data_IF_861779305368
#
_entry.id   IF_861779305368
#
_cell.length_a   1.000
_cell.length_b   1.000
_cell.length_c   1.000
_cell.angle_alpha   90.00
_cell.angle_beta   90.00
_cell.angle_gamma   90.00
#
_symmetry.space_group_name_H-M   'P 1'
#
loop_
_entity.id
_entity.type
_entity.pdbx_description
1 polymer ?
#
# COMPACT_ATOMS: atom_id res chain seq x y z
N UNK A 1 4.57 -1.24 9.02
CA UNK A 1 3.68 0.16 8.38
C UNK A 1 3.79 1.05 9.16
N UNK A 2 2.76 1.81 7.92
CA UNK A 2 3.58 3.53 7.89
C UNK A 2 2.32 4.21 8.63
N UNK A 3 2.42 4.39 10.17
CA UNK A 3 1.12 4.89 10.77
C UNK A 3 0.59 6.33 10.11
N UNK A 4 1.74 7.01 9.25
CA UNK A 4 1.73 8.57 9.42
C UNK A 4 0.92 8.19 8.19
N UNK A 5 0.58 7.30 6.93
CA UNK A 5 -0.54 7.42 6.03
C UNK A 5 -2.14 7.40 6.45
N UNK A 6 -2.02 6.46 7.81
CA UNK A 6 -3.74 6.17 7.71
C UNK A 6 -4.04 7.21 8.93
N UNK A 7 -3.11 8.22 9.62
CA UNK A 7 -3.07 8.94 10.07
C UNK A 7 -3.94 10.18 8.87
N UNK A 8 -3.20 10.48 7.98
CA UNK A 8 -3.55 11.37 6.85
C UNK A 8 -4.93 10.68 6.40
N UNK A 9 -5.01 9.62 6.04
CA UNK A 9 -6.48 9.07 5.54
C UNK A 9 -7.10 9.88 6.68
N UNK A 10 -7.26 9.31 8.42
CA UNK A 10 -8.16 9.75 9.31
C UNK A 10 -8.41 11.47 9.20
N UNK A 11 -7.40 11.91 9.24
CA UNK A 11 -7.70 13.66 9.08
C UNK A 11 -8.54 13.92 7.70
N UNK A 12 -8.27 13.32 6.68
CA UNK A 12 -8.73 13.73 5.45
C UNK A 12 -10.65 13.00 5.42
N UNK A 13 -10.80 12.24 6.05
CA UNK A 13 -12.40 11.47 6.64
C UNK A 13 -12.80 12.49 7.79
N UNK A 14 -12.02 13.40 8.80
CA UNK A 14 -12.58 14.37 9.68
C UNK A 14 -12.62 15.67 8.83
N UNK A 15 -12.22 15.60 8.13
CA UNK A 15 -12.58 16.69 7.13
C UNK A 15 -13.66 16.71 5.78
N UNK A 16 -14.31 15.60 5.99
CA UNK A 16 -15.49 15.19 5.12
C UNK A 16 -15.05 14.94 3.84
N UNK A 17 -13.32 14.34 3.34
CA UNK A 17 -12.90 14.74 1.96
C UNK A 17 -12.75 13.28 1.99
N UNK A 18 -12.90 12.68 0.79
CA UNK A 18 -12.55 11.27 0.44
C UNK A 18 -11.22 10.93 0.16
N UNK A 19 -10.60 10.38 0.49
CA UNK A 19 -9.26 9.88 0.92
C UNK A 19 -8.60 9.32 -0.85
N UNK A 20 -7.91 10.29 -1.43
CA UNK A 20 -7.33 9.94 -2.76
C UNK A 20 -5.61 9.55 -2.99
N UNK A 21 -4.75 9.29 -3.46
CA UNK A 21 -3.38 8.54 -3.96
C UNK A 21 -3.15 10.32 -3.13
N UNK A 22 -3.57 11.41 -4.25
CA UNK A 22 -2.93 12.38 -4.10
C UNK A 22 -3.03 13.57 -2.84
N UNK A 23 -4.58 13.14 -2.56
CA UNK A 23 -4.30 14.12 -1.17
C UNK A 23 -4.09 13.99 0.24
N UNK A 24 -3.86 12.13 -0.10
CA UNK A 24 -2.84 11.62 1.50
C UNK A 24 -1.51 11.64 1.30
N UNK A 25 -0.97 11.97 -0.24
CA UNK A 25 0.46 12.35 -0.39
C UNK A 25 0.52 13.54 0.03
N UNK A 26 -0.35 15.02 -0.39
CA UNK A 26 -0.16 15.96 0.20
C UNK A 26 0.06 16.63 1.57
N UNK A 27 -0.85 15.30 2.52
CA UNK A 27 -0.60 15.57 3.42
C UNK A 27 0.23 14.91 4.41
N UNK A 28 1.16 14.08 3.53
CA UNK A 28 2.27 13.43 4.20
C UNK A 28 3.38 14.66 4.20
N UNK A 29 4.03 14.53 5.68
CA UNK A 29 5.45 16.04 5.54
C UNK A 29 6.71 15.13 5.52
N UNK A 30 6.75 13.58 5.64
CA UNK A 30 7.68 12.52 5.02
C UNK A 30 7.51 11.82 3.73
N UNK A 31 9.03 12.11 2.98
CA UNK A 31 8.73 11.37 2.18
C UNK A 31 8.29 9.78 1.70
N UNK A 32 7.24 9.18 1.52
CA UNK A 32 6.63 7.81 1.25
C UNK A 32 6.79 7.71 0.18
N UNK A 33 6.98 6.35 0.10
CA UNK A 33 7.08 5.71 -1.22
C UNK A 33 5.63 5.43 -1.91
N UNK A 34 5.25 6.11 -2.75
CA UNK A 34 3.95 6.04 -3.25
C UNK A 34 3.03 4.28 -3.57
N UNK A 35 3.66 3.90 -3.73
CA UNK A 35 2.90 2.16 -3.86
C UNK A 35 2.40 1.88 -2.09
N UNK A 36 3.31 2.64 -1.33
CA UNK A 36 2.57 1.96 0.18
C UNK A 36 1.37 2.99 0.38
N UNK A 37 1.52 4.37 0.12
CA UNK A 37 0.13 5.03 -0.09
C UNK A 37 -0.59 4.83 -1.03
N UNK A 38 -0.81 4.08 -2.20
CA UNK A 38 -1.65 3.63 -3.22
C UNK A 38 -2.03 2.07 -2.24
N UNK A 39 -1.48 1.32 -1.45
CA UNK A 39 -1.42 0.20 -0.89
C UNK A 39 -2.24 0.56 0.36
N UNK A 40 -2.09 1.82 0.89
CA UNK A 40 -3.33 2.16 2.60
C UNK A 40 -4.19 2.67 1.81
N UNK A 41 -4.48 3.64 0.96
CA UNK A 41 -5.73 3.73 -0.05
C UNK A 41 -6.40 3.36 -0.49
N UNK A 42 -5.94 1.49 -0.94
CA UNK A 42 -6.90 0.87 -1.47
C UNK A 42 -7.46 -0.06 -0.52
N UNK A 43 -6.83 -0.28 0.56
CA UNK A 43 -6.99 -1.10 1.89
C UNK A 43 -8.11 -0.09 2.43
N UNK A 44 -8.04 1.12 2.61
CA UNK A 44 -9.38 1.98 3.33
C UNK A 44 -10.41 2.15 2.30
N UNK A 45 -10.47 1.90 0.82
CA UNK A 45 -11.95 1.52 0.13
C UNK A 45 -12.19 0.40 -0.01
N UNK A 46 -11.70 -0.76 0.02
CA UNK A 46 -11.92 -1.95 0.37
C UNK A 46 -12.66 -2.03 2.16
N UNK A 47 -11.85 -1.58 2.30
CA UNK A 47 -12.63 -1.78 4.38
C UNK A 47 -12.54 -0.60 4.76
N UNK A 48 -13.40 0.52 4.86
CA UNK A 48 -13.24 1.71 5.85
C UNK A 48 -13.12 1.30 7.08
N UNK A 49 -13.73 0.22 7.52
CA UNK A 49 -13.45 0.18 9.30
C UNK A 49 -11.95 -0.27 9.66
N UNK A 50 -11.06 -0.62 9.06
CA UNK A 50 -9.53 -1.02 8.96
C UNK A 50 -8.51 0.08 9.33
N UNK A 51 -9.49 1.33 9.27
CA UNK A 51 -8.74 2.13 9.46
C UNK A 51 -9.07 2.99 11.50
N UNK A 52 -10.15 2.40 11.79
CA UNK A 52 -10.20 2.57 13.26
C UNK A 52 -9.49 1.14 14.08
N UNK A 53 -9.01 -0.10 13.59
CA UNK A 53 -8.83 -1.16 13.69
C UNK A 53 -7.02 -1.09 13.86
N UNK A 54 -6.60 0.15 13.74
CA UNK A 54 -4.88 0.30 13.75
C UNK A 54 -4.46 0.88 14.65
N UNK A 55 -5.22 1.30 15.56
CA UNK A 55 -5.27 2.05 17.08
C UNK A 55 -4.73 0.90 18.03
N UNK A 56 -5.20 -0.36 17.61
CA UNK A 56 -5.07 -1.22 19.12
C UNK A 56 -3.78 -1.75 18.64
N UNK A 57 -2.80 -1.60 19.83
CA UNK A 57 -1.56 -2.57 19.84
C UNK A 57 -1.62 -3.61 19.08
N UNK A 58 -0.11 -3.93 18.38
CA UNK A 58 -0.26 -4.87 17.15
C UNK A 58 -0.50 -6.50 18.00
N UNK A 59 -1.19 -6.90 18.01
CA UNK A 59 -1.22 -8.52 18.04
C UNK A 59 -0.44 -9.36 16.66
N UNK A 60 0.73 -9.16 16.86
CA UNK A 60 1.65 -10.10 15.96
C UNK A 60 1.12 -11.26 15.03
N UNK A 61 0.44 -10.36 13.45
CA UNK A 61 0.39 -11.55 12.28
C UNK A 61 0.69 -11.26 11.32
N UNK A 62 2.31 -12.28 11.69
CA UNK A 62 3.17 -12.64 10.92
C UNK A 62 2.50 -13.74 9.59
N UNK A 63 2.31 -12.90 8.68
CA UNK A 63 2.01 -14.46 7.46
C UNK A 63 1.84 -13.03 5.97
N UNK A 64 2.07 -11.92 5.86
CA UNK A 64 1.72 -11.00 4.60
C UNK A 64 2.98 -10.68 3.81
N UNK A 65 4.27 -11.01 4.17
CA UNK A 65 5.52 -10.51 3.69
C UNK A 65 6.24 -11.66 2.71
N UNK A 66 6.18 -12.59 3.41
CA UNK A 66 6.20 -13.77 2.06
C UNK A 66 5.32 -14.04 1.35
N UNK A 67 3.57 -13.94 1.46
CA UNK A 67 2.94 -13.78 -0.48
C UNK A 67 3.51 -12.30 -0.59
N UNK A 68 3.76 -11.79 -0.52
CA UNK A 68 4.26 -10.37 -1.37
C UNK A 68 5.57 -10.98 -1.98
N UNK A 69 6.77 -11.16 -1.61
CA UNK A 69 7.99 -11.52 -2.22
C UNK A 69 7.58 -12.53 -3.01
N UNK A 70 6.91 -13.94 -2.65
CA UNK A 70 6.58 -14.95 -3.71
C UNK A 70 5.81 -14.37 -5.29
N UNK A 71 5.02 -13.32 -5.06
CA UNK A 71 4.19 -12.77 -5.88
C UNK A 71 5.69 -11.95 -6.93
N UNK A 72 6.22 -11.45 -6.36
CA UNK A 72 7.48 -10.39 -6.80
C UNK A 72 8.00 -11.06 -7.59
N UNK A 73 8.88 -12.07 -7.12
CA UNK A 73 9.54 -13.70 -7.84
C UNK A 73 8.94 -14.02 -8.91
N UNK A 74 7.23 -14.27 -9.11
CA UNK A 74 6.54 -14.89 -9.87
C UNK A 74 6.89 -13.59 -11.26
N UNK A 75 6.40 -12.51 -11.19
CA UNK A 75 6.44 -11.54 -11.77
C UNK A 75 8.13 -11.24 -12.45
N UNK A 76 8.94 -11.16 -11.77
CA UNK A 76 10.43 -11.02 -12.68
C UNK A 76 10.69 -12.42 -13.29
N UNK A 77 10.31 -13.67 -12.80
CA UNK A 77 10.26 -14.78 -13.69
C UNK A 77 9.65 -14.97 -15.11
N UNK A 78 8.37 -13.96 -15.00
CA UNK A 78 7.77 -13.76 -16.09
C UNK A 78 8.49 -12.70 -17.10
N UNK A 79 8.79 -11.72 -16.90
CA UNK A 79 9.52 -10.93 -17.10
C UNK A 79 10.67 -11.32 -17.74
N UNK A 80 11.68 -12.11 -17.37
CA UNK A 80 12.76 -12.68 -18.52
C UNK A 80 12.26 -13.54 -18.93
N UNK A 81 11.41 -14.44 -18.98
CA UNK A 81 10.72 -15.36 -19.81
C UNK A 81 10.46 -14.68 -21.35
N UNK A 82 10.13 -12.99 -20.78
CA UNK A 82 8.90 -12.29 -22.21
C UNK A 82 10.49 -11.73 -22.70
N UNK A 83 11.75 -11.00 -21.78
CA UNK A 83 12.48 -10.60 -22.72
C UNK A 83 13.62 -11.57 -22.99
N UNK A 84 13.44 -12.93 -22.99
CA UNK A 84 14.51 -13.96 -23.60
C UNK A 84 13.47 -14.12 -24.69
N UNK A 85 12.06 -14.25 -25.34
CA UNK A 85 11.37 -14.81 -26.02
C UNK A 85 11.82 -13.12 -27.34
N UNK A 86 11.83 -12.21 -26.10
CA UNK A 86 11.78 -10.64 -27.38
C UNK A 86 13.47 -10.47 -27.71
N UNK A 87 14.03 -10.90 -27.70
CA UNK A 87 15.40 -10.98 -27.63
C UNK A 87 15.64 -11.07 -28.91
N UNK A 88 16.62 -10.48 -29.64
CA UNK A 88 16.70 -10.40 -31.52
C UNK A 88 17.51 -11.19 -31.48
N UNK A 89 17.35 -12.36 -32.46
CA UNK A 89 18.16 -13.63 -32.59
C UNK A 89 19.54 -13.31 -33.68
#
# INVERSE_FOLDING_TARGET
MNAAVFEAIKVLLDEGKVPTVALTKSRLTTPTPMPVIIAAVSQYKNNPDSIYNLMKPPKQSASNEDQNNSQLDRIEQKLDQLLTLLAPK
#
